data_IF_212651796143
#
_entry.id   IF_212651796143
#
_cell.length_a   1.000
_cell.length_b   1.000
_cell.length_c   1.000
_cell.angle_alpha   90.00
_cell.angle_beta   90.00
_cell.angle_gamma   90.00
#
_symmetry.space_group_name_H-M   'P 1'
#
loop_
_entity.id
_entity.type
_entity.pdbx_description
1 polymer ?
#
# COMPACT_ATOMS: atom_id res chain seq x y z
N UNK A 1 -18.29 7.37 -14.14
CA UNK A 1 -17.68 6.82 -13.00
C UNK A 1 -16.46 7.85 -13.23
N UNK A 2 -15.51 8.46 -12.69
CA UNK A 2 -14.15 8.74 -12.52
C UNK A 2 -13.59 8.68 -11.46
N UNK A 3 -12.40 8.07 -11.29
CA UNK A 3 -12.18 7.60 -10.34
C UNK A 3 -10.72 8.68 -10.06
N UNK A 4 -11.19 9.89 -9.61
CA UNK A 4 -9.83 10.43 -9.29
C UNK A 4 -9.02 9.82 -8.12
N UNK A 5 -8.34 9.03 -8.31
CA UNK A 5 -7.54 8.03 -7.84
C UNK A 5 -6.29 8.93 -7.69
N UNK A 6 -5.89 10.22 -7.12
CA UNK A 6 -4.78 10.66 -6.93
C UNK A 6 -4.25 10.15 -5.94
N UNK A 7 -2.97 9.71 -5.83
CA UNK A 7 -2.23 9.20 -4.35
C UNK A 7 -2.60 9.72 -3.34
N UNK A 8 -3.92 9.44 -2.81
CA UNK A 8 -3.65 10.23 -1.69
C UNK A 8 -3.09 10.15 0.01
N UNK A 9 -2.36 10.62 0.47
CA UNK A 9 -1.57 10.71 1.28
C UNK A 9 -1.78 9.33 2.50
N UNK A 10 -1.12 8.36 2.14
CA UNK A 10 -1.43 7.06 3.07
C UNK A 10 -1.82 7.03 4.35
N UNK A 11 -0.99 8.26 5.10
CA UNK A 11 -1.30 8.71 6.59
C UNK A 11 -2.66 9.73 6.45
N UNK A 12 -4.00 8.89 6.32
CA UNK A 12 -5.07 9.27 6.54
C UNK A 12 -5.79 9.60 7.63
N UNK A 13 -6.94 10.05 8.16
CA UNK A 13 -7.55 10.33 9.65
C UNK A 13 -7.86 8.58 10.30
N UNK A 14 -7.93 7.92 9.42
CA UNK A 14 -8.48 6.29 9.22
C UNK A 14 -7.57 5.35 9.96
N UNK A 15 -6.01 5.84 8.98
CA UNK A 15 -4.99 5.04 9.06
C UNK A 15 -4.18 5.43 10.73
N UNK A 16 -4.50 6.59 10.64
CA UNK A 16 -4.37 7.14 12.25
C UNK A 16 -4.75 6.30 13.52
N UNK A 17 -6.14 6.71 13.41
CA UNK A 17 -7.11 6.06 13.96
C UNK A 17 -6.83 4.40 14.43
N UNK A 18 -6.34 3.52 13.26
CA UNK A 18 -6.09 2.40 13.22
C UNK A 18 -5.14 1.81 13.97
N UNK A 19 -3.78 2.75 13.47
CA UNK A 19 -2.68 2.74 14.17
C UNK A 19 -2.57 3.22 15.91
N UNK A 20 -3.19 4.02 16.11
CA UNK A 20 -3.80 4.55 17.28
C UNK A 20 -4.20 2.88 18.60
N UNK A 21 -5.73 2.52 17.71
CA UNK A 21 -6.50 1.14 18.54
C UNK A 21 -5.70 0.14 18.23
N UNK A 22 -4.28 0.00 17.59
CA UNK A 22 -3.85 -1.12 17.29
C UNK A 22 -3.72 -1.92 18.50
N UNK A 23 -3.27 -3.37 18.77
CA UNK A 23 -2.46 -3.92 19.79
C UNK A 23 -0.96 -3.70 19.62
N UNK A 24 -0.39 -3.93 20.67
CA UNK A 24 1.32 -3.47 20.67
C UNK A 24 2.26 -4.77 19.93
N UNK A 25 1.58 -5.54 19.70
CA UNK A 25 2.33 -6.69 19.04
C UNK A 25 1.56 -6.98 17.56
N UNK A 26 0.39 -6.02 17.16
CA UNK A 26 0.20 -6.63 15.88
C UNK A 26 0.55 -5.47 14.68
N UNK A 27 1.04 -6.00 13.89
CA UNK A 27 1.40 -5.13 12.45
C UNK A 27 0.93 -4.63 11.70
N UNK A 28 0.96 -2.97 11.20
CA UNK A 28 0.39 -2.26 10.71
C UNK A 28 1.24 -1.46 9.47
N UNK A 29 0.85 -1.25 8.12
CA UNK A 29 1.45 -1.27 7.13
C UNK A 29 0.06 -0.28 6.95
N UNK A 30 0.38 1.29 6.10
CA UNK A 30 -0.55 1.77 5.60
C UNK A 30 -0.54 1.41 3.82
N UNK A 31 0.59 1.11 3.34
CA UNK A 31 0.93 0.71 2.25
C UNK A 31 0.33 -1.27 1.74
N UNK A 32 -0.79 -1.77 2.93
CA UNK A 32 -0.67 -3.05 2.74
C UNK A 32 -1.86 -3.05 1.83
N UNK A 33 -2.17 -2.33 1.31
CA UNK A 33 -3.15 -2.79 0.24
C UNK A 33 -2.15 -2.89 -1.13
N UNK A 34 -1.78 -1.74 -1.82
CA UNK A 34 -0.80 -1.70 -2.53
C UNK A 34 0.55 -2.79 -2.40
N UNK A 35 0.81 -3.32 -1.84
CA UNK A 35 1.41 -4.57 -1.14
C UNK A 35 0.62 -5.76 -1.55
N UNK A 36 -0.48 -6.01 -1.10
CA UNK A 36 -1.50 -7.45 -1.24
C UNK A 36 -1.60 -6.81 -2.93
N UNK A 37 -1.96 -5.82 -3.90
CA UNK A 37 -2.15 -6.17 -5.22
C UNK A 37 -0.42 -6.34 -5.96
N UNK A 38 0.33 -6.14 -5.20
CA UNK A 38 1.69 -6.35 -5.63
C UNK A 38 1.42 -8.31 -5.68
N UNK A 39 1.50 -8.78 -4.44
CA UNK A 39 1.53 -10.04 -4.46
C UNK A 39 0.74 -10.60 -4.98
N UNK A 40 -0.45 -10.01 -5.19
CA UNK A 40 -1.98 -10.86 -6.50
C UNK A 40 -1.52 -11.17 -7.48
N UNK A 41 -0.73 -10.12 -8.10
CA UNK A 41 -0.32 -9.66 -9.20
C UNK A 41 1.11 -11.21 -9.66
N UNK A 42 2.05 -11.21 -8.87
CA UNK A 42 2.67 -12.14 -8.67
C UNK A 42 2.28 -13.35 -8.70
N UNK A 43 1.08 -13.69 -7.55
CA UNK A 43 0.45 -15.20 -7.99
C UNK A 43 -0.21 -15.22 -9.37
N UNK A 44 -0.46 -14.55 -9.81
CA UNK A 44 -1.21 -14.41 -11.03
C UNK A 44 -0.40 -15.09 -12.38
N UNK A 45 0.66 -14.16 -12.44
CA UNK A 45 1.79 -14.49 -13.37
C UNK A 45 2.95 -15.12 -13.03
N UNK A 46 2.95 -15.98 -12.44
CA UNK A 46 3.76 -16.98 -12.01
C UNK A 46 5.23 -16.75 -11.34
N UNK A 47 5.06 -15.55 -10.60
CA UNK A 47 6.24 -14.76 -10.14
C UNK A 47 7.30 -13.62 -11.10
N UNK A 48 6.40 -13.53 -12.23
CA UNK A 48 7.12 -12.19 -13.23
C UNK A 48 6.81 -11.13 -12.62
N UNK A 49 7.98 -10.83 -12.34
CA UNK A 49 8.10 -8.68 -11.87
C UNK A 49 7.97 -7.75 -12.61
N UNK A 50 8.23 -8.34 -13.88
CA UNK A 50 7.91 -7.42 -15.27
C UNK A 50 6.69 -6.47 -15.20
N UNK A 51 6.00 -7.75 -15.52
CA UNK A 51 4.54 -7.71 -15.76
C UNK A 51 3.78 -6.99 -14.10
N UNK A 52 4.57 -7.18 -12.85
CA UNK A 52 3.60 -5.88 -11.81
C UNK A 52 4.97 -4.88 -11.73
N UNK A 53 5.36 -4.28 -12.49
CA UNK A 53 6.35 -3.41 -11.73
C UNK A 53 5.58 -1.85 -11.22
N UNK A 54 4.31 -1.92 -12.13
CA UNK A 54 3.62 -0.22 -11.69
C UNK A 54 2.88 -0.78 -10.13
N UNK A 55 2.42 -2.24 -9.25
CA UNK A 55 2.10 -2.38 -8.54
C UNK A 55 3.36 -2.32 -7.44
N UNK A 56 4.87 -2.74 -7.82
CA UNK A 56 5.50 -2.66 -6.87
C UNK A 56 5.86 -0.55 -6.93
N UNK A 57 5.76 -0.09 -7.86
CA UNK A 57 6.28 1.36 -8.21
C UNK A 57 4.83 1.93 -6.59
N UNK A 58 3.55 1.52 -7.02
CA UNK A 58 2.80 1.86 -5.92
C UNK A 58 3.05 1.81 -4.62
N UNK A 59 3.49 0.65 -3.88
CA UNK A 59 3.82 0.10 -3.01
C UNK A 59 5.07 1.28 -2.30
N UNK A 60 5.97 1.29 -3.52
CA UNK A 60 7.37 2.70 -3.16
C UNK A 60 7.24 3.82 -2.67
N UNK A 61 5.68 4.82 -3.80
CA UNK A 61 5.40 5.27 -3.27
C UNK A 61 5.08 5.66 -2.62
N UNK A 62 3.69 5.04 -1.69
CA UNK A 62 3.40 4.78 -0.81
C UNK A 62 4.25 5.15 0.67
N UNK A 63 5.26 4.08 0.56
CA UNK A 63 5.98 3.94 1.60
C UNK A 63 6.92 5.02 1.87
N UNK A 64 7.51 6.01 0.40
CA UNK A 64 8.22 7.59 0.83
C UNK A 64 7.81 8.19 1.10
N UNK A 65 5.72 8.54 0.85
CA UNK A 65 5.29 9.46 1.79
C UNK A 65 5.26 9.27 2.85
N UNK A 66 4.53 7.80 3.37
CA UNK A 66 4.71 7.43 4.58
C UNK A 66 6.08 8.06 5.64
N UNK A 67 7.50 7.14 5.24
CA UNK A 67 8.08 7.89 5.38
C UNK A 67 8.67 9.43 5.80
N UNK A 68 8.02 9.96 5.27
CA UNK A 68 7.93 11.56 4.89
C UNK A 68 7.39 12.17 5.88
N UNK A 69 6.04 11.84 5.70
CA UNK A 69 4.92 11.80 6.62
C UNK A 69 5.06 12.18 8.00
#
# INVERSE_FOLDING_TARGET
MAADDKPENPWTDSAASTFDGKQYSQYFDPCQEAASKSLRCLHRNGGDREMCSDYFQAYRDCKKQWVRS
#
